data_IF_340735793282
#
_entry.id   IF_340735793282
#
_cell.length_a   1.000
_cell.length_b   1.000
_cell.length_c   1.000
_cell.angle_alpha   90.00
_cell.angle_beta   90.00
_cell.angle_gamma   90.00
#
_symmetry.space_group_name_H-M   'P 1'
#
loop_
_entity.id
_entity.type
_entity.pdbx_description
1 polymer ?
#
# COMPACT_ATOMS: atom_id res chain seq x y z
N UNK A 1 23.02 20.44 -27.69
CA UNK A 1 22.44 19.70 -27.06
C UNK A 1 22.74 19.05 -25.77
N UNK A 2 22.50 19.60 -24.57
CA UNK A 2 23.19 18.76 -23.77
C UNK A 2 22.81 17.63 -23.25
N UNK A 3 23.38 16.50 -23.47
CA UNK A 3 23.08 15.74 -22.49
C UNK A 3 22.03 15.70 -21.36
N UNK A 4 20.64 16.09 -21.21
CA UNK A 4 20.13 14.76 -20.02
C UNK A 4 20.26 13.56 -19.44
N UNK A 5 21.20 13.59 -18.69
CA UNK A 5 21.03 12.08 -18.27
C UNK A 5 20.13 11.82 -18.04
N UNK A 6 18.91 10.79 -18.24
CA UNK A 6 18.35 10.46 -17.45
C UNK A 6 18.17 9.91 -16.43
N UNK A 7 17.84 10.25 -15.03
CA UNK A 7 18.00 9.94 -13.95
C UNK A 7 17.47 8.45 -13.60
N UNK A 8 18.18 7.56 -13.60
CA UNK A 8 17.92 5.89 -13.72
C UNK A 8 17.72 6.58 -12.22
N UNK A 9 16.24 5.87 -11.63
CA UNK A 9 15.86 5.75 -10.11
C UNK A 9 15.58 4.11 -10.09
N UNK A 10 17.17 3.61 -9.52
CA UNK A 10 16.55 2.47 -9.13
C UNK A 10 16.18 2.08 -7.43
N UNK A 11 15.23 1.38 -7.51
CA UNK A 11 14.54 0.59 -7.02
C UNK A 11 14.74 -0.82 -6.43
N UNK A 12 14.71 -0.88 -4.53
CA UNK A 12 15.32 -1.84 -4.27
C UNK A 12 14.13 -3.03 -4.27
N UNK A 13 13.85 -4.00 -4.62
CA UNK A 13 12.69 -4.88 -4.57
C UNK A 13 12.51 -5.69 -3.10
N UNK A 14 13.66 -6.43 -2.51
CA UNK A 14 13.54 -7.30 -1.75
C UNK A 14 13.34 -6.31 -0.23
N UNK A 15 12.87 -7.00 0.90
CA UNK A 15 12.19 -6.04 1.79
C UNK A 15 13.43 -6.12 2.91
N UNK A 16 14.18 -6.98 3.25
CA UNK A 16 15.37 -6.89 3.81
C UNK A 16 16.45 -6.07 3.47
N UNK A 17 16.53 -6.54 2.43
CA UNK A 17 17.78 -5.22 1.58
C UNK A 17 16.86 -4.00 2.26
N UNK A 18 15.76 -3.63 1.91
CA UNK A 18 15.36 -2.27 2.58
C UNK A 18 15.15 -1.62 3.79
N UNK A 19 14.83 -2.20 4.63
CA UNK A 19 15.13 -2.73 6.11
C UNK A 19 16.48 -1.71 6.65
N UNK A 20 17.48 -2.94 6.08
CA UNK A 20 18.97 -2.43 6.07
C UNK A 20 19.29 -1.27 6.02
N UNK A 21 18.79 -0.73 4.49
CA UNK A 21 19.35 0.46 3.81
C UNK A 21 18.40 1.74 4.82
N UNK A 22 17.06 1.39 4.83
CA UNK A 22 16.58 2.08 6.07
C UNK A 22 16.92 2.42 7.40
N UNK A 23 17.15 1.93 7.57
CA UNK A 23 17.59 1.40 9.44
C UNK A 23 18.70 1.46 9.97
N UNK A 24 19.74 0.44 9.50
CA UNK A 24 21.00 0.06 9.96
C UNK A 24 22.28 0.27 8.72
N UNK A 25 22.41 0.71 7.96
CA UNK A 25 23.09 0.89 6.92
C UNK A 25 23.88 2.30 7.51
N UNK A 26 23.39 3.14 7.26
CA UNK A 26 24.09 4.48 7.86
C UNK A 26 24.36 4.67 9.69
N UNK A 27 23.75 4.03 10.05
CA UNK A 27 23.43 4.45 11.54
C UNK A 27 24.78 2.96 12.40
N UNK A 28 25.13 2.62 11.79
CA UNK A 28 26.16 1.20 12.26
C UNK A 28 27.10 1.77 13.97
N UNK A 29 27.64 3.44 13.93
CA UNK A 29 27.81 4.05 14.89
C UNK A 29 26.76 4.31 16.10
N UNK A 30 25.50 4.80 16.08
CA UNK A 30 25.07 4.82 16.96
C UNK A 30 24.00 3.36 17.45
N UNK A 31 24.42 2.25 16.61
CA UNK A 31 24.31 1.25 17.18
C UNK A 31 24.73 0.66 18.27
N UNK A 32 26.41 0.75 18.17
CA UNK A 32 27.10 0.44 18.79
C UNK A 32 27.31 1.53 19.96
N UNK A 33 26.91 2.59 19.91
CA UNK A 33 27.30 3.26 21.08
C UNK A 33 25.56 3.40 21.88
N UNK A 34 24.29 3.20 21.11
CA UNK A 34 23.49 3.04 22.16
C UNK A 34 23.00 1.63 22.63
N UNK A 35 23.74 0.31 21.71
CA UNK A 35 23.14 -0.91 22.19
C UNK A 35 21.71 -1.11 21.34
N UNK A 36 21.59 -2.12 21.18
CA UNK A 36 20.66 -3.05 20.29
C UNK A 36 18.99 -2.52 20.58
N UNK A 37 19.08 -2.57 22.15
CA UNK A 37 17.66 -2.32 22.60
C UNK A 37 17.37 -0.57 22.23
N UNK A 38 18.03 0.10 22.86
CA UNK A 38 17.73 1.80 23.25
C UNK A 38 18.26 2.09 21.30
N UNK A 39 18.61 1.44 20.35
CA UNK A 39 18.64 1.58 18.94
C UNK A 39 17.27 1.52 18.02
N UNK A 40 16.41 0.00 18.77
CA UNK A 40 15.51 -0.25 17.97
C UNK A 40 14.14 1.41 18.57
N UNK A 41 14.09 1.42 19.82
CA UNK A 41 13.23 2.49 20.52
C UNK A 41 13.28 3.29 19.99
N UNK A 42 14.94 4.43 19.60
CA UNK A 42 15.20 5.78 19.40
C UNK A 42 14.94 5.69 17.49
N UNK A 43 15.38 4.73 16.93
CA UNK A 43 15.65 5.09 15.70
C UNK A 43 14.88 3.94 14.14
N UNK A 44 14.04 3.35 15.27
CA UNK A 44 13.43 1.89 14.40
C UNK A 44 12.16 2.20 14.35
N UNK A 45 11.36 1.89 15.92
CA UNK A 45 10.09 1.94 16.59
C UNK A 45 9.33 3.11 15.97
N UNK A 46 9.55 4.46 15.90
CA UNK A 46 8.61 5.26 15.67
C UNK A 46 8.14 5.66 14.37
N UNK A 47 9.09 4.63 13.27
CA UNK A 47 8.76 4.83 12.27
C UNK A 47 8.59 3.22 11.53
N UNK A 48 8.71 2.10 12.05
CA UNK A 48 8.55 0.99 11.95
C UNK A 48 7.19 0.93 11.17
N UNK A 49 5.92 0.99 11.47
CA UNK A 49 4.80 1.07 11.10
C UNK A 49 4.68 1.53 9.75
N UNK A 50 5.20 2.78 9.70
CA UNK A 50 5.28 4.11 8.97
C UNK A 50 5.98 3.24 7.20
N UNK A 51 6.90 2.14 7.59
CA UNK A 51 7.95 1.09 6.90
C UNK A 51 6.64 0.10 6.65
N UNK A 52 6.63 -1.02 7.62
CA UNK A 52 5.82 -1.86 6.55
C UNK A 52 4.34 -1.79 6.09
N UNK A 53 3.76 -0.68 6.73
CA UNK A 53 2.24 0.06 5.95
C UNK A 53 2.74 0.11 3.83
N UNK A 54 3.97 0.54 4.12
CA UNK A 54 4.01 0.97 2.71
C UNK A 54 4.70 -0.02 1.97
N UNK A 55 5.04 -0.96 2.79
CA UNK A 55 5.26 -2.20 1.81
C UNK A 55 4.27 -3.66 1.82
N UNK A 56 2.91 -3.65 2.24
CA UNK A 56 2.13 -3.93 2.72
C UNK A 56 1.04 -3.23 1.57
N UNK A 57 1.31 -2.29 1.07
CA UNK A 57 0.59 -1.62 -0.32
C UNK A 57 0.91 -2.24 -1.28
N UNK A 58 2.54 -2.45 -1.27
CA UNK A 58 3.63 -3.04 -2.30
C UNK A 58 2.99 -4.11 -2.61
N UNK A 59 2.57 -4.89 -1.86
CA UNK A 59 2.42 -7.10 -1.64
C UNK A 59 0.89 -6.27 -2.32
N UNK A 60 0.14 -5.45 -1.80
CA UNK A 60 -1.24 -5.81 -2.71
C UNK A 60 -1.34 -5.19 -4.09
N UNK A 61 -1.07 -4.22 -4.40
CA UNK A 61 -0.40 -4.46 -5.99
C UNK A 61 0.42 -5.65 -7.02
N UNK A 62 1.17 -5.85 -5.95
CA UNK A 62 1.75 -7.21 -6.54
C UNK A 62 0.62 -9.06 -6.56
N UNK A 63 -0.35 -8.50 -6.33
CA UNK A 63 -1.22 -9.28 -5.53
C UNK A 63 -2.40 -9.08 -7.11
N UNK A 64 -2.28 -8.10 -6.93
CA UNK A 64 -3.96 -8.01 -8.46
C UNK A 64 -2.58 -7.87 -9.74
N UNK A 65 -1.45 -7.90 -9.32
CA UNK A 65 -0.71 -7.90 -10.76
C UNK A 65 -0.55 -10.13 -11.04
N UNK A 66 -0.60 -10.11 -10.60
CA UNK A 66 -0.54 -11.61 -10.58
C UNK A 66 -1.44 -12.02 -10.62
N UNK A 67 -2.56 -12.43 -9.84
CA UNK A 67 -4.23 -12.14 -10.79
C UNK A 67 -4.00 -11.96 -11.85
N UNK A 68 -4.23 -11.07 -12.42
CA UNK A 68 -4.53 -10.46 -13.80
C UNK A 68 -3.44 -11.45 -14.94
N UNK A 69 -2.13 -11.62 -14.83
CA UNK A 69 -1.43 -12.56 -15.22
C UNK A 69 -2.04 -13.81 -15.14
N UNK A 70 -2.61 -14.52 -14.19
CA UNK A 70 -3.26 -15.61 -14.38
C UNK A 70 -4.82 -15.40 -15.04
N UNK A 71 -5.21 -13.94 -15.69
CA UNK A 71 -6.18 -14.31 -16.06
C UNK A 71 -7.94 -13.69 -15.46
N UNK A 72 -7.57 -13.92 -14.21
CA UNK A 72 -9.02 -13.53 -13.31
C UNK A 72 -9.60 -12.16 -13.38
N UNK A 73 -8.27 -11.14 -14.20
CA UNK A 73 -9.05 -10.10 -14.36
C UNK A 73 -8.68 -9.45 -15.67
N UNK A 74 -9.29 -9.91 -16.65
CA UNK A 74 -8.82 -9.96 -17.91
C UNK A 74 -9.07 -8.06 -18.20
N UNK A 75 -9.67 -7.22 -17.57
CA UNK A 75 -10.37 -5.78 -18.23
C UNK A 75 -9.21 -5.18 -17.53
N UNK A 76 -8.26 -5.12 -16.35
CA UNK A 76 -7.28 -4.54 -16.10
C UNK A 76 -6.23 -4.49 -17.02
N UNK A 77 -5.97 -2.87 -17.13
CA UNK A 77 -5.13 -2.59 -17.88
C UNK A 77 -3.78 -1.65 -17.15
N UNK A 78 -3.63 -1.54 -16.07
CA UNK A 78 -2.65 -0.78 -15.36
C UNK A 78 -3.04 -0.69 -14.49
N UNK A 79 -2.32 -0.81 -12.88
CA UNK A 79 -2.15 -0.62 -11.37
C UNK A 79 -1.11 0.01 -11.14
N UNK A 80 -1.96 0.85 -9.90
CA UNK A 80 -0.92 2.08 -9.54
C UNK A 80 -1.42 2.48 -8.18
N UNK A 81 -0.82 3.71 -7.72
CA UNK A 81 -1.15 4.60 -6.79
C UNK A 81 -1.80 5.69 -6.93
N UNK A 82 -3.14 6.33 -6.21
CA UNK A 82 -3.59 7.48 -7.08
C UNK A 82 -3.03 8.54 -5.92
N UNK A 83 -2.59 9.88 -6.23
CA UNK A 83 -2.08 10.95 -5.58
C UNK A 83 -3.18 12.50 -6.82
N UNK A 84 -3.78 12.84 -6.00
CA UNK A 84 -4.52 13.75 -6.26
C UNK A 84 -4.18 15.03 -5.07
N UNK A 85 -4.63 16.34 -5.00
CA UNK A 85 -4.55 17.23 -4.05
C UNK A 85 -5.46 17.35 -3.10
N UNK A 86 -6.38 16.34 -2.81
CA UNK A 86 -6.77 15.73 -1.55
C UNK A 86 -6.72 14.45 -1.13
N UNK A 87 -6.56 13.84 -1.72
CA UNK A 87 -6.93 12.59 -1.94
C UNK A 87 -5.91 11.39 -2.19
N UNK A 88 -5.77 10.57 -1.51
CA UNK A 88 -4.54 9.56 -1.23
C UNK A 88 -5.16 8.37 -1.64
N UNK A 89 -4.70 7.09 -2.96
CA UNK A 89 -5.50 5.81 -2.83
C UNK A 89 -4.44 4.91 -3.14
N UNK A 90 -4.06 3.85 -2.07
CA UNK A 90 -3.13 2.93 -1.80
C UNK A 90 -2.88 2.10 -3.17
N UNK A 91 -4.34 1.51 -3.39
CA UNK A 91 -4.23 0.48 -4.93
C UNK A 91 -5.38 1.16 -5.81
N UNK A 92 -4.95 1.34 -7.04
CA UNK A 92 -5.58 1.65 -8.01
C UNK A 92 -5.95 0.69 -9.16
N UNK A 93 -6.88 0.16 -9.86
CA UNK A 93 -6.77 -0.85 -10.42
C UNK A 93 -7.73 0.10 -11.77
N UNK A 94 -7.71 0.38 -12.96
CA UNK A 94 -7.92 0.61 -13.98
C UNK A 94 -8.16 0.05 -14.98
N UNK A 95 -9.00 0.31 -15.35
CA UNK A 95 -10.30 -1.11 -16.39
C UNK A 95 -9.90 -0.66 -17.73
N UNK A 96 -9.98 -1.34 -19.11
CA UNK A 96 -10.30 -0.74 -20.09
C UNK A 96 -10.80 0.24 -20.97
N UNK A 97 -12.31 0.05 -20.18
CA UNK A 97 -13.19 1.13 -20.29
C UNK A 97 -12.89 2.47 -19.53
N UNK A 98 -11.73 2.65 -19.23
CA UNK A 98 -11.54 4.15 -18.27
C UNK A 98 -12.30 4.29 -16.78
N UNK A 99 -12.70 2.81 -16.28
CA UNK A 99 -13.13 3.11 -14.86
C UNK A 99 -12.64 2.43 -14.01
N UNK A 100 -12.23 2.83 -12.67
CA UNK A 100 -11.32 2.52 -11.71
C UNK A 100 -11.71 1.69 -10.71
N UNK A 101 -11.28 0.41 -10.18
CA UNK A 101 -11.35 0.18 -8.84
C UNK A 101 -10.38 0.55 -7.88
N UNK A 102 -10.84 1.28 -6.85
CA UNK A 102 -9.88 1.12 -5.58
C UNK A 102 -10.15 0.61 -4.39
N UNK A 103 -9.09 0.30 -3.99
CA UNK A 103 -8.73 -0.57 -2.75
C UNK A 103 -7.74 0.21 -1.72
N UNK A 104 -8.22 0.31 -0.37
CA UNK A 104 -7.59 1.35 0.57
C UNK A 104 -7.34 -0.12 1.26
N UNK A 105 -6.10 0.14 1.52
CA UNK A 105 -4.80 -0.90 2.28
C UNK A 105 -4.86 -0.21 3.64
N UNK A 106 -5.20 -1.17 4.77
CA UNK A 106 -4.47 -0.80 5.99
C UNK A 106 -3.93 -1.78 6.66
N UNK A 107 -2.57 -1.30 7.12
CA UNK A 107 -1.93 -1.95 7.72
C UNK A 107 -2.08 -1.69 9.62
N UNK A 108 -2.76 -2.16 10.20
CA UNK A 108 -2.90 -2.02 11.51
C UNK A 108 -3.29 -2.97 12.66
N UNK A 109 -3.09 -2.92 13.79
CA UNK A 109 -3.10 -4.04 15.05
C UNK A 109 -4.88 -4.86 15.61
N UNK A 110 -5.57 -3.42 14.96
CA UNK A 110 -6.95 -3.94 15.39
C UNK A 110 -7.53 -4.48 14.15
N UNK A 111 -9.04 -4.63 14.28
CA UNK A 111 -9.91 -5.20 13.18
C UNK A 111 -10.33 -3.85 12.68
N UNK A 112 -10.13 -3.23 11.53
CA UNK A 112 -11.11 -2.19 10.76
C UNK A 112 -12.86 -2.26 11.07
N UNK A 113 -12.72 -0.93 11.99
CA UNK A 113 -14.15 -0.60 11.86
C UNK A 113 -15.12 0.11 11.04
N UNK A 114 -16.76 -0.18 10.69
CA UNK A 114 -17.47 0.16 10.02
C UNK A 114 -17.21 1.60 9.75
N UNK A 115 -17.14 2.47 10.66
CA UNK A 115 -16.85 4.02 10.75
C UNK A 115 -16.04 4.31 9.85
N UNK A 116 -14.84 3.37 10.03
CA UNK A 116 -13.56 4.30 9.53
C UNK A 116 -13.46 3.54 8.03
N UNK A 117 -14.30 2.76 7.48
CA UNK A 117 -14.50 2.38 6.26
C UNK A 117 -15.53 3.11 5.13
N UNK A 118 -16.30 3.46 5.99
CA UNK A 118 -18.06 4.88 5.83
C UNK A 118 -16.79 6.34 5.52
N UNK A 119 -16.70 6.50 6.68
CA UNK A 119 -15.91 7.97 6.08
C UNK A 119 -14.69 7.99 4.54
N UNK A 120 -14.12 6.78 4.79
CA UNK A 120 -13.42 6.80 3.12
C UNK A 120 -13.97 6.09 2.09
N UNK A 121 -15.19 5.54 2.06
CA UNK A 121 -16.22 5.93 0.92
C UNK A 121 -16.57 6.76 0.76
N UNK A 122 -17.01 7.73 1.33
CA UNK A 122 -17.78 9.11 1.61
C UNK A 122 -16.28 9.66 0.99
N UNK A 123 -14.93 9.92 0.98
CA UNK A 123 -13.92 10.91 0.12
C UNK A 123 -13.83 10.15 -0.93
N UNK A 124 -14.01 8.70 -1.32
CA UNK A 124 -13.81 8.55 -2.29
C UNK A 124 -15.03 8.86 -3.12
N UNK A 125 -16.21 8.79 -3.16
CA UNK A 125 -17.51 9.37 -3.41
C UNK A 125 -17.12 10.56 -3.86
N UNK A 126 -16.62 11.47 -3.08
CA UNK A 126 -16.30 12.89 -3.29
C UNK A 126 -15.44 13.39 -4.60
N UNK A 127 -14.91 12.81 -4.92
CA UNK A 127 -14.00 12.71 -6.10
C UNK A 127 -14.34 13.19 -7.63
N UNK A 128 -13.61 13.89 -8.07
CA UNK A 128 -14.39 14.88 -9.62
C UNK A 128 -13.18 14.25 -10.29
N UNK A 129 -13.50 13.59 -11.45
CA UNK A 129 -12.52 13.49 -13.02
C UNK A 129 -12.59 11.59 -12.61
N UNK A 130 -12.82 10.53 -11.59
CA UNK A 130 -12.49 9.08 -11.41
C UNK A 130 -13.48 8.96 -11.79
N UNK A 131 -13.85 7.90 -12.23
CA UNK A 131 -15.24 6.80 -12.67
C UNK A 131 -15.09 5.90 -11.94
N UNK A 132 -15.09 5.91 -10.12
CA UNK A 132 -15.33 4.61 -9.53
C UNK A 132 -16.36 3.49 -9.67
N UNK A 133 -15.50 2.65 -10.37
CA UNK A 133 -16.41 0.90 -10.62
C UNK A 133 -17.06 0.28 -9.33
N UNK A 134 -15.53 0.72 -8.62
CA UNK A 134 -15.77 -0.71 -7.20
C UNK A 134 -15.20 0.23 -5.97
N UNK A 135 -15.18 -0.27 -5.24
CA UNK A 135 -14.18 0.03 -3.83
C UNK A 135 -14.39 -1.30 -3.26
N UNK A 136 -12.64 -1.49 -2.50
CA UNK A 136 -12.36 -2.34 -1.94
C UNK A 136 -11.84 -2.05 -0.67
N UNK A 137 -11.25 -3.02 0.35
CA UNK A 137 -10.14 -3.10 1.33
C UNK A 137 -9.56 -3.92 1.34
N UNK A 138 -8.39 -3.65 1.97
CA UNK A 138 -7.24 -4.96 2.01
C UNK A 138 -7.07 -4.63 3.23
N UNK A 139 -7.37 -5.55 4.61
CA UNK A 139 -6.90 -5.25 6.07
C UNK A 139 -5.85 -6.42 6.25
N UNK A 140 -4.70 -5.88 7.09
CA UNK A 140 -3.80 -7.14 7.43
C UNK A 140 -4.20 -8.16 8.97
N UNK A 141 -5.51 -6.92 9.36
CA UNK A 141 -6.33 -7.56 11.29
C UNK A 141 -7.19 -8.15 10.71
N UNK A 142 -8.00 -8.24 9.60
CA UNK A 142 -9.76 -8.38 9.18
C UNK A 142 -10.38 -7.00 9.33
N UNK A 143 -11.71 -7.12 10.03
CA UNK A 143 -12.72 -6.54 9.94
C UNK A 143 -13.59 -6.54 11.15
N UNK A 144 -13.92 -5.68 11.85
CA UNK A 144 -15.03 -5.87 13.15
C UNK A 144 -16.36 -6.53 12.07
N UNK A 145 -17.08 -6.17 11.39
CA UNK A 145 -18.03 -6.88 10.20
C UNK A 145 -17.93 -6.33 9.06
N UNK A 146 -18.48 -6.97 7.84
CA UNK A 146 -18.75 -6.37 6.49
C UNK A 146 -19.95 -6.51 5.77
N UNK A 147 -20.60 -5.73 6.39
CA UNK A 147 -21.85 -5.61 6.14
C UNK A 147 -22.21 -4.07 4.93
N UNK A 148 -21.44 -3.98 4.45
CA UNK A 148 -21.43 -3.29 3.12
C UNK A 148 -21.21 -4.20 1.55
N UNK A 149 -21.98 -3.42 0.83
CA UNK A 149 -21.76 -4.01 -0.49
C UNK A 149 -20.35 -3.62 -1.20
N UNK A 150 -19.18 -4.28 -0.65
CA UNK A 150 -17.91 -3.47 -1.22
C UNK A 150 -17.07 -4.88 -0.95
N UNK A 151 -15.78 -4.84 -1.84
CA UNK A 151 -15.16 -5.92 -2.09
C UNK A 151 -13.86 -5.42 -0.30
N UNK A 152 -13.71 -6.87 0.51
CA UNK A 152 -12.73 -7.23 1.52
C UNK A 152 -11.62 -8.27 0.88
N UNK A 153 -10.78 -7.84 1.70
CA UNK A 153 -9.56 -8.58 1.40
C UNK A 153 -8.91 -8.80 2.61
N UNK A 154 -8.44 -9.51 3.32
CA UNK A 154 -7.39 -9.95 4.39
C UNK A 154 -6.52 -10.37 3.63
N UNK A 155 -5.69 -10.30 4.66
CA UNK A 155 -3.93 -10.88 4.21
C UNK A 155 -3.93 -11.86 4.08
N UNK A 156 -4.64 -13.39 4.44
CA UNK A 156 -4.38 -14.73 3.74
C UNK A 156 -5.21 -14.49 2.31
N UNK A 157 -6.03 -13.58 2.30
CA UNK A 157 -6.58 -13.73 0.82
C UNK A 157 -5.33 -13.71 -0.08
N UNK A 158 -3.94 -12.90 0.22
CA UNK A 158 -3.18 -12.57 -0.93
C UNK A 158 -2.51 -13.39 -1.05
N UNK A 159 -2.37 -14.94 -0.43
CA UNK A 159 -1.22 -15.80 -0.41
C UNK A 159 -2.34 -17.08 -1.11
N UNK A 160 -3.39 -17.02 -1.73
CA UNK A 160 -3.94 -17.51 -2.22
C UNK A 160 -4.17 -18.02 -3.99
#
# INVERSE_FOLDING_TARGET
MENESKKCNYIIKDNLLKFYYSYIYAKNSKLIMLGEDRFYDVLIEPSINEFISRRFESIVKEYFSYKVKQGYYKDIIDIGSYFGINSEFDCVLKKSNYTYAIYEVKYCNDPISPSVINQKIEQINKIKGLKVSEIGFVSASGYESKDLDINYLEIDDLFK
#
